data_IF_511428648627
#
_entry.id   IF_511428648627
#
_cell.length_a   1.000
_cell.length_b   1.000
_cell.length_c   1.000
_cell.angle_alpha   90.00
_cell.angle_beta   90.00
_cell.angle_gamma   90.00
#
_symmetry.space_group_name_H-M   'P 1'
#
loop_
_entity.id
_entity.type
_entity.pdbx_description
1 polymer ?
#
# COMPACT_ATOMS: atom_id res chain seq x y z
N UNK A 1 10.07 -24.59 5.46
CA UNK A 1 11.97 -24.11 5.67
C UNK A 1 11.70 -23.03 5.20
N UNK A 2 12.30 -21.80 6.23
CA UNK A 2 12.53 -20.60 5.82
C UNK A 2 13.07 -19.68 4.61
N UNK A 3 12.82 -19.07 4.19
CA UNK A 3 13.43 -18.52 2.99
C UNK A 3 14.88 -17.90 3.21
N UNK A 4 15.00 -17.19 4.46
CA UNK A 4 16.43 -17.10 5.28
C UNK A 4 17.31 -18.66 5.15
N UNK A 5 16.77 -19.30 5.17
CA UNK A 5 18.11 -20.41 5.16
C UNK A 5 18.28 -20.60 3.45
N UNK A 6 17.55 -20.13 2.48
CA UNK A 6 17.44 -20.48 1.22
C UNK A 6 18.43 -19.19 0.68
N UNK A 7 18.97 -18.19 1.44
CA UNK A 7 19.73 -17.05 0.85
C UNK A 7 20.92 -17.27 1.25
N UNK A 8 21.32 -17.72 2.84
CA UNK A 8 22.66 -18.49 3.08
C UNK A 8 23.51 -19.13 2.67
N UNK A 9 22.99 -20.24 1.56
CA UNK A 9 22.90 -21.45 0.91
C UNK A 9 23.77 -20.68 -0.03
N UNK A 10 23.27 -19.27 -0.45
CA UNK A 10 24.10 -18.97 -1.96
C UNK A 10 25.52 -18.00 -1.88
N UNK A 11 26.34 -18.25 -0.83
CA UNK A 11 27.47 -17.74 -0.75
C UNK A 11 28.66 -18.72 -0.49
N UNK A 12 28.13 -20.13 -1.45
CA UNK A 12 29.30 -20.68 -1.99
C UNK A 12 28.80 -21.47 -3.11
N UNK A 13 28.95 -20.86 -4.49
CA UNK A 13 29.00 -21.66 -5.71
C UNK A 13 30.60 -22.38 -5.96
N UNK A 14 30.71 -23.10 -5.37
CA UNK A 14 32.00 -24.66 -5.97
C UNK A 14 32.35 -23.97 -7.23
N UNK A 15 33.52 -23.33 -7.12
CA UNK A 15 34.82 -22.95 -8.27
C UNK A 15 35.38 -24.36 -8.46
N UNK A 16 34.49 -25.74 -8.92
CA UNK A 16 35.26 -26.66 -9.57
C UNK A 16 35.12 -26.48 -10.58
N UNK A 17 35.92 -26.24 -11.79
CA UNK A 17 35.98 -25.90 -13.35
C UNK A 17 35.90 -27.31 -13.79
N UNK A 18 35.12 -27.64 -14.59
CA UNK A 18 34.98 -29.40 -15.34
C UNK A 18 35.94 -29.21 -15.90
N UNK A 19 36.72 -30.05 -16.13
CA UNK A 19 38.20 -30.00 -16.90
C UNK A 19 37.58 -30.59 -18.27
N UNK A 20 38.21 -29.92 -19.53
CA UNK A 20 37.72 -29.80 -20.96
C UNK A 20 38.57 -31.14 -21.18
N UNK A 21 37.68 -31.76 -22.35
CA UNK A 21 37.70 -32.66 -23.24
C UNK A 21 38.43 -32.41 -24.24
N UNK A 22 40.01 -33.14 -24.05
CA UNK A 22 41.07 -32.90 -25.24
C UNK A 22 40.67 -33.87 -26.31
N UNK A 23 40.22 -33.08 -27.87
CA UNK A 23 40.24 -33.70 -29.15
C UNK A 23 41.43 -34.42 -29.20
N UNK A 24 41.34 -35.19 -30.05
CA UNK A 24 42.63 -36.09 -30.80
C UNK A 24 43.20 -35.39 -31.45
N UNK A 25 44.92 -35.49 -31.57
CA UNK A 25 45.28 -34.89 -32.36
C UNK A 25 45.26 -35.16 -34.25
N UNK A 26 45.40 -33.92 -34.53
CA UNK A 26 45.74 -33.59 -35.98
C UNK A 26 46.00 -31.99 -36.11
N UNK A 27 47.30 -32.18 -36.30
CA UNK A 27 47.93 -31.52 -37.33
C UNK A 27 47.37 -29.46 -37.46
N UNK A 28 48.08 -28.79 -37.46
CA UNK A 28 47.83 -27.59 -37.70
C UNK A 28 47.92 -26.60 -36.59
N UNK A 29 49.11 -25.55 -35.92
CA UNK A 29 48.62 -24.36 -35.54
C UNK A 29 47.53 -24.59 -34.29
N UNK A 30 48.30 -24.75 -32.80
CA UNK A 30 46.99 -24.70 -32.05
C UNK A 30 47.35 -23.10 -31.53
N UNK A 31 46.08 -22.12 -31.74
CA UNK A 31 46.89 -20.89 -31.48
C UNK A 31 46.78 -21.01 -29.67
N UNK A 32 47.71 -20.47 -28.96
CA UNK A 32 47.09 -20.45 -27.37
C UNK A 32 46.47 -19.20 -26.77
N UNK A 33 45.35 -19.65 -26.62
CA UNK A 33 44.55 -18.31 -25.83
C UNK A 33 44.68 -18.59 -24.65
N UNK A 34 45.76 -17.89 -24.21
CA UNK A 34 46.40 -17.50 -22.48
C UNK A 34 45.37 -16.65 -22.10
N UNK A 35 44.17 -17.30 -21.23
CA UNK A 35 43.27 -16.78 -20.25
C UNK A 35 44.78 -15.82 -19.43
N UNK A 36 44.38 -14.52 -19.55
CA UNK A 36 45.27 -13.54 -18.46
C UNK A 36 44.19 -13.71 -17.02
N UNK A 37 44.83 -13.71 -15.93
CA UNK A 37 43.68 -13.99 -14.65
C UNK A 37 43.75 -12.62 -14.42
N UNK A 38 42.82 -11.53 -13.76
CA UNK A 38 42.62 -10.71 -13.31
C UNK A 38 43.55 -10.46 -11.87
N UNK A 39 44.30 -10.37 -11.46
CA UNK A 39 45.00 -10.34 -10.43
C UNK A 39 43.76 -10.19 -8.85
N UNK A 40 43.99 -10.87 -7.70
CA UNK A 40 43.12 -10.63 -6.52
C UNK A 40 43.08 -9.56 -6.33
N UNK A 41 42.67 -8.71 -6.53
CA UNK A 41 42.78 -7.17 -6.05
C UNK A 41 41.84 -7.22 -4.48
N UNK A 42 42.55 -6.82 -3.56
CA UNK A 42 42.01 -6.94 -2.26
C UNK A 42 40.51 -6.27 -2.39
N UNK A 43 39.51 -6.37 -2.09
CA UNK A 43 38.30 -5.61 -2.16
C UNK A 43 38.70 -4.43 -0.98
N UNK A 44 38.65 -3.27 -0.94
CA UNK A 44 39.16 -2.31 -0.53
C UNK A 44 37.47 -2.27 0.80
N UNK A 45 37.36 -2.42 1.73
CA UNK A 45 36.45 -1.94 3.01
C UNK A 45 35.85 -1.01 2.49
N UNK A 46 34.32 -0.82 2.15
CA UNK A 46 33.64 0.84 1.85
C UNK A 46 33.46 1.18 3.22
N UNK A 47 34.08 2.46 3.52
CA UNK A 47 33.83 3.23 4.75
C UNK A 47 32.90 3.86 4.89
N UNK A 48 32.04 3.69 5.74
CA UNK A 48 30.32 4.17 5.96
C UNK A 48 30.25 4.86 5.29
N UNK A 49 29.28 4.91 4.39
CA UNK A 49 28.83 6.09 3.31
C UNK A 49 28.33 6.65 4.35
N UNK A 50 28.92 8.60 4.14
CA UNK A 50 27.83 9.72 4.13
C UNK A 50 26.52 9.18 3.74
N UNK A 51 25.61 9.45 4.59
CA UNK A 51 23.97 9.75 3.69
C UNK A 51 23.89 9.99 2.46
N UNK A 52 23.30 9.51 1.41
CA UNK A 52 22.90 9.37 0.17
C UNK A 52 22.46 10.94 -0.29
N UNK A 53 23.27 12.01 -1.01
CA UNK A 53 22.55 12.95 -1.26
C UNK A 53 21.20 13.49 -1.58
N UNK A 54 20.57 12.27 -1.74
CA UNK A 54 19.00 11.83 -1.66
C UNK A 54 18.51 12.03 -0.50
N UNK A 55 19.13 11.56 0.82
CA UNK A 55 18.52 11.65 1.78
C UNK A 55 18.17 12.89 2.50
N UNK A 56 19.05 13.76 1.75
CA UNK A 56 18.87 15.38 2.47
C UNK A 56 17.66 15.94 2.00
N UNK A 57 17.23 15.56 0.81
CA UNK A 57 16.03 15.50 -0.33
C UNK A 57 14.63 15.69 0.14
N UNK A 58 15.06 13.71 1.31
CA UNK A 58 13.71 13.49 1.23
C UNK A 58 12.86 14.28 2.24
N UNK A 59 13.69 15.34 3.10
CA UNK A 59 13.01 15.76 4.32
C UNK A 59 12.14 17.40 3.51
N UNK A 60 13.03 17.86 2.49
CA UNK A 60 12.32 18.69 1.89
C UNK A 60 11.11 18.64 0.83
N UNK A 61 10.66 17.61 0.59
CA UNK A 61 10.00 17.08 -0.93
C UNK A 61 8.88 16.09 0.43
N UNK A 62 9.21 15.91 1.82
CA UNK A 62 7.51 15.64 2.35
C UNK A 62 7.14 16.69 2.95
N UNK A 63 7.03 17.89 3.14
CA UNK A 63 6.71 19.12 3.12
C UNK A 63 5.61 19.60 1.29
N UNK A 64 6.17 18.82 0.40
CA UNK A 64 5.57 19.34 -1.10
C UNK A 64 4.95 17.96 -1.65
N UNK A 65 4.61 16.97 -1.22
CA UNK A 65 4.04 15.83 -2.47
C UNK A 65 2.35 16.60 -2.64
N UNK A 66 2.38 17.09 -2.33
CA UNK A 66 0.73 17.52 -2.00
C UNK A 66 0.73 18.41 -2.69
N UNK A 67 1.55 19.39 -3.29
CA UNK A 67 1.40 20.95 -3.93
C UNK A 67 0.75 20.96 -5.25
N UNK A 68 0.52 19.65 -5.99
CA UNK A 68 -0.30 19.90 -7.31
C UNK A 68 -1.27 18.89 -7.20
N UNK A 69 -1.96 18.27 -6.04
CA UNK A 69 -2.96 17.28 -5.83
C UNK A 69 -4.13 18.49 -5.24
N UNK A 70 -4.97 18.05 -5.13
CA UNK A 70 -6.52 18.23 -4.26
C UNK A 70 -5.65 19.63 -3.34
N UNK A 71 -6.58 20.69 -3.72
CA UNK A 71 -7.76 21.61 -4.91
C UNK A 71 -6.64 21.51 -6.03
N UNK A 72 -5.73 21.89 -6.19
CA UNK A 72 -5.11 21.73 -7.17
C UNK A 72 -5.23 21.49 -8.97
N UNK A 73 -5.45 19.87 -8.57
CA UNK A 73 -5.88 18.65 -9.28
C UNK A 73 -6.86 18.09 -9.07
N UNK A 74 -7.41 16.88 -9.86
CA UNK A 74 -8.51 15.99 -9.56
C UNK A 74 -7.36 15.07 -8.40
N UNK A 75 -6.15 14.62 -8.77
CA UNK A 75 -5.29 13.95 -7.89
C UNK A 75 -5.43 14.14 -6.34
N UNK A 76 -5.92 12.68 -5.75
CA UNK A 76 -5.82 12.95 -4.36
C UNK A 76 -4.77 13.08 -3.71
N UNK A 77 -4.60 14.19 -2.37
CA UNK A 77 -3.40 14.37 -1.50
C UNK A 77 -3.11 13.48 -0.40
N UNK A 78 -2.27 13.29 0.16
CA UNK A 78 -1.99 12.90 1.18
C UNK A 78 -2.61 12.43 2.24
N UNK A 79 -3.80 13.50 2.79
CA UNK A 79 -4.78 13.35 3.71
C UNK A 79 -5.86 12.35 3.64
N UNK A 80 -6.37 12.89 1.68
CA UNK A 80 -7.39 11.86 1.29
C UNK A 80 -6.97 10.72 1.03
N UNK A 81 -6.04 10.18 0.36
CA UNK A 81 -5.79 8.89 0.60
C UNK A 81 -5.66 7.94 1.65
N UNK A 82 -5.15 8.59 2.71
CA UNK A 82 -5.18 8.12 4.20
C UNK A 82 -6.36 7.88 4.90
N UNK A 83 -7.18 8.78 4.60
CA UNK A 83 -9.23 8.76 4.21
C UNK A 83 -9.27 7.38 4.42
N UNK A 84 -9.29 7.34 2.95
CA UNK A 84 -9.68 6.63 1.85
C UNK A 84 -9.40 5.03 2.79
N UNK A 85 -7.81 5.39 2.70
CA UNK A 85 -7.17 4.05 3.18
C UNK A 85 -8.13 3.28 4.53
N UNK A 86 -8.27 4.31 5.38
CA UNK A 86 -8.62 3.78 6.63
C UNK A 86 -10.36 3.71 6.89
N UNK A 87 -10.88 4.26 5.42
CA UNK A 87 -12.23 3.24 4.96
C UNK A 87 -12.44 2.10 4.57
N UNK A 88 -11.14 2.29 3.77
CA UNK A 88 -11.00 0.31 3.02
C UNK A 88 -11.36 -0.61 4.45
N UNK A 89 -10.29 -0.13 5.12
CA UNK A 89 -10.12 -1.25 6.60
C UNK A 89 -11.22 -1.29 7.41
N UNK A 90 -12.12 -0.26 7.31
CA UNK A 90 -13.54 -0.45 8.42
C UNK A 90 -14.46 -1.05 7.33
N UNK A 91 -14.74 -0.57 6.32
CA UNK A 91 -15.85 -0.81 5.68
C UNK A 91 -15.24 -2.70 5.39
N UNK A 92 -14.13 -3.36 5.48
CA UNK A 92 -13.90 -4.59 4.78
C UNK A 92 -13.99 -5.50 6.39
N UNK A 93 -13.71 -4.69 7.43
CA UNK A 93 -13.57 -4.99 8.59
C UNK A 93 -15.43 -5.19 8.94
N UNK A 94 -16.05 -4.49 8.54
CA UNK A 94 -17.77 -4.69 8.56
C UNK A 94 -18.19 -5.92 7.27
N UNK A 95 -17.21 -6.32 6.69
CA UNK A 95 -18.19 -7.68 5.83
C UNK A 95 -18.16 -7.68 4.83
N UNK A 96 -17.74 -5.41 4.37
CA UNK A 96 -18.15 -5.56 2.82
C UNK A 96 -17.21 -6.20 1.54
N UNK A 97 -17.06 -6.43 0.41
CA UNK A 97 -16.55 -6.78 -0.33
C UNK A 97 -15.19 -5.65 -0.38
N UNK A 98 -14.04 -5.93 -0.87
CA UNK A 98 -13.00 -4.66 -1.47
C UNK A 98 -13.71 -3.79 -2.54
N UNK A 99 -14.19 -4.29 -3.43
CA UNK A 99 -14.54 -3.24 -4.66
C UNK A 99 -15.44 -2.96 -4.42
N UNK A 100 -16.77 -3.11 -3.17
CA UNK A 100 -17.89 -2.23 -2.76
C UNK A 100 -17.45 -1.48 -1.86
N UNK A 101 -16.17 -1.69 -1.00
CA UNK A 101 -15.66 -0.59 -0.21
C UNK A 101 -15.03 0.42 -0.92
N UNK A 102 -14.14 -0.17 -1.88
CA UNK A 102 -13.52 0.58 -2.96
C UNK A 102 -14.60 1.80 -3.38
N UNK A 103 -15.72 1.32 -4.25
CA UNK A 103 -16.49 2.05 -4.80
C UNK A 103 -17.41 2.93 -3.38
N UNK A 104 -17.43 2.68 -2.13
CA UNK A 104 -17.97 3.67 -0.85
C UNK A 104 -17.09 4.63 -1.02
N UNK A 105 -15.58 4.03 -1.24
CA UNK A 105 -14.86 4.85 -0.15
C UNK A 105 -14.64 6.26 -1.41
N UNK A 106 -14.72 6.04 -2.70
CA UNK A 106 -14.45 7.26 -3.93
C UNK A 106 -15.63 7.59 -3.78
N UNK A 107 -17.14 7.62 -3.62
CA UNK A 107 -18.14 8.63 -3.47
C UNK A 107 -17.64 9.16 -1.95
N UNK A 108 -17.01 8.88 -0.78
CA UNK A 108 -16.62 9.78 0.31
C UNK A 108 -15.45 10.84 -0.32
N UNK A 109 -14.83 10.45 -0.75
CA UNK A 109 -13.69 11.51 -1.30
C UNK A 109 -14.55 12.36 -1.83
N UNK A 110 -14.94 11.92 -2.80
CA UNK A 110 -15.88 13.19 -3.83
C UNK A 110 -17.10 14.48 -2.79
N UNK A 111 -17.49 13.56 -1.64
CA UNK A 111 -18.88 14.18 -0.18
C UNK A 111 -17.45 15.21 -0.14
N UNK A 112 -16.60 14.29 0.51
CA UNK A 112 -15.61 15.05 1.00
C UNK A 112 -14.90 16.71 0.50
N UNK A 113 -14.53 16.72 -0.76
CA UNK A 113 -14.76 17.58 -1.26
C UNK A 113 -15.76 18.35 -1.60
N UNK A 114 -16.79 17.99 -1.30
CA UNK A 114 -18.04 18.81 -1.70
C UNK A 114 -18.75 19.48 -0.34
N UNK A 115 -17.90 19.07 1.13
CA UNK A 115 -18.35 19.35 2.28
C UNK A 115 -19.57 18.98 2.50
N UNK A 116 -20.43 17.96 1.75
CA UNK A 116 -21.81 16.98 2.22
C UNK A 116 -21.64 16.39 3.36
N UNK A 117 -22.68 16.48 4.13
CA UNK A 117 -23.17 16.51 5.59
C UNK A 117 -23.11 15.00 5.48
N UNK A 118 -23.97 14.38 4.21
CA UNK A 118 -24.75 13.28 4.21
C UNK A 118 -23.37 11.64 4.98
N UNK A 119 -23.79 10.76 5.14
CA UNK A 119 -23.10 9.54 5.97
C UNK A 119 -23.44 8.20 5.58
N UNK A 120 -22.59 6.81 5.42
CA UNK A 120 -22.67 5.96 4.87
C UNK A 120 -23.15 5.59 6.94
N UNK A 121 -23.89 3.94 6.87
CA UNK A 121 -24.22 3.64 8.03
C UNK A 121 -22.62 3.02 8.25
N UNK A 122 -22.25 2.37 7.23
CA UNK A 122 -20.49 1.88 7.01
C UNK A 122 -19.61 2.85 8.42
N UNK A 123 -19.82 4.13 8.01
CA UNK A 123 -18.48 4.91 9.06
C UNK A 123 -19.43 5.01 10.65
N UNK A 124 -20.40 4.73 10.81
CA UNK A 124 -21.32 4.75 12.38
C UNK A 124 -20.18 3.67 12.74
N UNK A 125 -19.96 4.25 14.23
CA UNK A 125 -19.45 3.23 15.23
C UNK A 125 -20.50 2.32 16.10
N UNK A 126 -21.52 2.44 15.73
CA UNK A 126 -23.01 1.71 16.16
C UNK A 126 -23.27 0.59 15.58
N UNK A 127 -22.72 0.53 13.76
CA UNK A 127 -22.85 -0.39 13.17
C UNK A 127 -21.76 -1.35 13.42
N UNK A 128 -23.49 -2.78 13.51
CA UNK A 128 -22.59 -3.93 14.47
C UNK A 128 -22.78 -5.09 13.26
N UNK A 129 -22.08 -6.43 12.82
CA UNK A 129 -21.92 -7.36 12.08
C UNK A 129 -21.48 -7.18 11.21
N UNK A 130 -21.19 -8.29 10.16
CA UNK A 130 -20.26 -8.72 9.26
C UNK A 130 -21.25 -9.28 7.72
N UNK A 131 -21.62 -8.21 6.80
CA UNK A 131 -22.93 -8.46 5.95
C UNK A 131 -24.21 -8.81 6.89
N UNK A 132 -24.66 -9.07 7.75
CA UNK A 132 -25.60 -8.99 8.60
C UNK A 132 -25.94 -8.28 9.65
N UNK A 133 -26.13 -6.86 9.29
CA UNK A 133 -25.88 -5.70 10.35
C UNK A 133 -26.96 -5.40 10.72
N UNK A 134 -27.03 -4.70 12.50
CA UNK A 134 -27.74 -3.94 12.98
C UNK A 134 -27.47 -2.57 13.48
N UNK A 135 -28.22 -1.61 13.78
CA UNK A 135 -27.87 -0.54 14.30
C UNK A 135 -27.94 -0.51 16.23
N UNK A 136 -26.80 -0.25 16.42
CA UNK A 136 -26.77 -0.30 18.64
C UNK A 136 -27.27 1.19 18.69
N UNK A 137 -27.35 2.09 17.45
CA UNK A 137 -28.42 3.47 17.95
C UNK A 137 -29.77 3.50 16.97
N UNK A 138 -30.27 2.44 17.39
CA UNK A 138 -31.09 1.95 15.91
C UNK A 138 -32.57 3.16 16.30
N UNK A 139 -32.76 3.49 17.98
CA UNK A 139 -33.84 4.20 18.28
C UNK A 139 -33.78 5.62 18.45
N UNK A 140 -32.74 5.99 17.90
CA UNK A 140 -32.31 7.47 17.69
C UNK A 140 -32.38 7.43 16.45
N UNK A 141 -31.53 6.81 15.68
CA UNK A 141 -31.65 6.93 14.07
C UNK A 141 -32.48 6.26 12.82
N UNK A 142 -33.65 5.62 14.12
CA UNK A 142 -34.92 5.81 13.31
C UNK A 142 -35.15 4.59 12.33
N UNK A 143 -34.52 3.51 12.52
CA UNK A 143 -33.76 2.56 11.62
C UNK A 143 -34.27 0.98 12.23
N UNK A 144 -34.26 0.09 11.18
CA UNK A 144 -34.41 -1.53 12.11
C UNK A 144 -33.30 -1.88 12.71
N UNK A 145 -33.36 -2.28 14.18
CA UNK A 145 -32.33 -2.98 15.10
C UNK A 145 -31.60 -3.50 14.14
N UNK A 146 -31.91 -4.81 13.98
CA UNK A 146 -31.36 -6.13 13.27
C UNK A 146 -31.55 -6.19 11.64
N UNK A 147 -30.85 -6.48 10.99
CA UNK A 147 -31.41 -7.22 9.33
C UNK A 147 -31.04 -5.56 8.63
N UNK A 148 -30.77 -4.75 8.59
CA UNK A 148 -30.62 -3.64 7.81
C UNK A 148 -30.02 -3.95 6.49
N UNK A 149 -30.92 -3.55 5.58
CA UNK A 149 -30.49 -3.75 3.96
C UNK A 149 -29.61 -3.23 3.76
N UNK A 150 -28.62 -4.12 2.92
CA UNK A 150 -27.49 -4.00 2.44
C UNK A 150 -27.71 -2.38 1.83
N UNK A 151 -28.30 -2.16 0.74
CA UNK A 151 -28.43 -1.17 0.02
C UNK A 151 -28.54 0.21 1.18
N UNK A 152 -29.43 -0.05 1.89
CA UNK A 152 -29.60 1.25 3.14
C UNK A 152 -28.19 1.47 3.92
N UNK A 153 -26.73 0.28 4.21
CA UNK A 153 -25.97 1.01 4.70
C UNK A 153 -24.68 1.42 3.68
N UNK A 154 -25.16 1.25 2.29
CA UNK A 154 -24.04 2.01 1.51
C UNK A 154 -24.98 3.25 0.94
N UNK A 155 -25.99 3.36 1.12
CA UNK A 155 -26.23 5.16 0.46
C UNK A 155 -26.18 6.29 1.28
N UNK A 156 -25.73 7.36 0.97
CA UNK A 156 -25.48 8.41 1.41
C UNK A 156 -26.93 8.97 2.11
N UNK A 157 -27.14 9.04 3.79
CA UNK A 157 -28.18 9.72 4.58
C UNK A 157 -27.67 10.71 5.48
N UNK A 158 -28.81 11.69 5.87
CA UNK A 158 -28.90 12.02 6.87
C UNK A 158 -29.55 11.08 7.73
N UNK A 159 -29.04 10.54 9.20
CA UNK A 159 -29.02 9.97 9.78
C UNK A 159 -29.38 10.43 11.28
N UNK A 160 -30.03 10.73 12.15
CA UNK A 160 -30.64 11.00 13.47
C UNK A 160 -29.47 10.73 14.10
N UNK A 161 -29.30 9.77 14.04
CA UNK A 161 -27.98 8.81 15.02
C UNK A 161 -26.83 9.61 14.62
N UNK A 162 -26.34 10.04 13.84
CA UNK A 162 -25.09 11.25 13.77
C UNK A 162 -25.42 12.54 14.74
N UNK A 163 -24.22 12.73 15.33
CA UNK A 163 -24.39 14.33 16.28
C UNK A 163 -24.44 14.85 14.73
N UNK A 164 -24.81 16.43 14.72
CA UNK A 164 -24.87 17.32 14.29
C UNK A 164 -23.59 17.82 13.58
N UNK A 165 -23.32 17.95 12.41
CA UNK A 165 -21.98 18.25 11.66
C UNK A 165 -21.99 19.52 12.77
N UNK A 166 -20.65 19.75 13.69
CA UNK A 166 -20.23 21.07 14.20
C UNK A 166 -19.05 21.71 13.04
N UNK A 167 -19.87 22.83 12.27
CA UNK A 167 -19.16 23.43 11.52
C UNK A 167 -18.26 24.26 12.56
N UNK A 168 -16.74 23.58 12.44
CA UNK A 168 -15.79 24.64 12.80
C UNK A 168 -15.54 25.70 11.18
N UNK A 169 -16.02 27.04 11.99
CA UNK A 169 -15.30 27.70 11.20
C UNK A 169 -14.71 27.93 11.88
N UNK A 170 -13.18 28.00 11.49
CA UNK A 170 -12.01 28.74 11.81
C UNK A 170 -11.19 29.35 10.39
#
# INVERSE_FOLDING_TARGET
MSWLARLKRQTALDQDATKPTQPPEADHEAGFVGFVACPPVPIQKIKALKAAANDAAAETLAADTDRYCWPHSDAMNGQEIDTFTARLAQFTDKGLSLDDAERSADKLVIRDRESDDRRLCLECAHLQGRGRWRCGNWGVADVARDGLAPDLVKILQRCSGYPPATNNAA
#
